data_IF_647180290289
#
_entry.id   IF_647180290289
#
_cell.length_a   1.000
_cell.length_b   1.000
_cell.length_c   1.000
_cell.angle_alpha   90.00
_cell.angle_beta   90.00
_cell.angle_gamma   90.00
#
_symmetry.space_group_name_H-M   'P 1'
#
loop_
_entity.id
_entity.type
_entity.pdbx_description
1 polymer ?
#
# COMPACT_ATOMS: atom_id res chain seq x y z
N UNK A 1 -17.32 58.75 73.62
CA UNK A 1 -17.73 60.10 73.31
C UNK A 1 -17.29 59.68 71.50
N UNK A 2 -18.40 60.81 70.79
CA UNK A 2 -18.90 61.30 69.60
C UNK A 2 -18.22 60.29 68.38
N UNK A 3 -19.71 59.81 67.65
CA UNK A 3 -19.88 60.19 66.10
C UNK A 3 -19.30 59.15 65.30
N UNK A 4 -20.37 58.63 64.96
CA UNK A 4 -21.54 58.34 63.97
C UNK A 4 -20.72 58.81 62.45
N UNK A 5 -21.16 58.03 61.58
CA UNK A 5 -21.64 58.34 60.33
C UNK A 5 -21.27 57.23 58.98
N UNK A 6 -22.72 56.27 58.95
CA UNK A 6 -23.60 56.15 57.83
C UNK A 6 -23.04 56.46 56.47
N UNK A 7 -23.47 55.01 55.85
CA UNK A 7 -24.22 54.76 54.29
C UNK A 7 -23.71 55.11 52.99
N UNK A 8 -23.31 54.62 52.41
CA UNK A 8 -23.41 54.94 50.98
C UNK A 8 -23.35 53.55 50.00
N UNK A 9 -24.52 52.97 49.50
CA UNK A 9 -24.67 52.12 48.34
C UNK A 9 -25.05 53.23 47.21
N UNK A 10 -24.17 52.75 46.31
CA UNK A 10 -23.85 53.91 45.11
C UNK A 10 -24.09 52.68 44.24
N UNK A 11 -25.06 52.51 43.22
CA UNK A 11 -25.00 51.70 41.38
C UNK A 11 -23.90 51.66 40.72
N UNK A 12 -23.65 50.38 40.70
CA UNK A 12 -24.42 49.87 39.23
C UNK A 12 -24.00 50.53 38.01
N UNK A 13 -23.35 49.91 37.39
CA UNK A 13 -22.99 50.60 35.35
C UNK A 13 -22.28 51.83 34.79
N UNK A 14 -21.39 51.07 34.10
CA UNK A 14 -21.07 52.09 32.62
C UNK A 14 -20.06 52.98 32.94
N UNK A 15 -18.07 52.15 32.58
CA UNK A 15 -17.59 52.48 31.68
C UNK A 15 -17.23 50.82 30.95
N UNK A 16 -17.59 50.03 30.49
CA UNK A 16 -17.25 49.15 29.21
C UNK A 16 -16.79 50.14 28.57
N UNK A 17 -15.65 50.63 27.79
CA UNK A 17 -15.04 51.40 26.79
C UNK A 17 -13.56 50.99 26.68
N UNK A 18 -12.24 50.47 27.29
CA UNK A 18 -11.59 50.75 27.23
C UNK A 18 -10.55 49.28 27.75
N UNK A 19 -10.91 48.34 27.81
CA UNK A 19 -10.30 46.82 27.66
C UNK A 19 -10.99 46.18 26.23
N UNK A 20 -12.11 46.71 25.39
CA UNK A 20 -12.18 46.15 24.22
C UNK A 20 -12.11 46.53 22.64
N UNK A 21 -10.89 47.49 22.64
CA UNK A 21 -10.39 47.80 21.10
C UNK A 21 -9.18 47.50 20.93
N UNK A 22 -8.58 46.97 21.54
CA UNK A 22 -7.03 46.08 20.96
C UNK A 22 -7.31 44.83 20.87
N UNK A 23 -7.99 43.84 21.30
CA UNK A 23 -8.43 42.90 20.43
C UNK A 23 -9.48 42.17 19.31
N UNK A 24 -9.12 42.82 18.40
CA UNK A 24 -10.21 42.91 17.19
C UNK A 24 -8.86 42.72 15.60
N UNK A 25 -7.85 42.20 16.31
CA UNK A 25 -6.80 41.86 15.00
C UNK A 25 -6.73 40.42 14.82
N UNK A 26 -7.51 39.62 14.15
CA UNK A 26 -7.52 38.71 13.66
C UNK A 26 -7.13 37.92 14.18
N UNK A 27 -7.66 36.70 14.63
CA UNK A 27 -7.43 35.39 14.93
C UNK A 27 -7.60 34.22 13.44
N UNK A 28 -6.27 34.04 12.69
CA UNK A 28 -6.12 33.41 11.80
C UNK A 28 -6.54 31.85 12.17
N UNK A 29 -7.40 31.03 10.92
CA UNK A 29 -7.63 30.43 10.98
C UNK A 29 -6.50 28.70 10.29
N UNK A 30 -6.56 27.43 11.17
CA UNK A 30 -5.62 26.58 10.68
C UNK A 30 -6.76 25.43 10.59
N UNK A 31 -6.44 24.41 9.24
CA UNK A 31 -7.14 23.40 9.04
C UNK A 31 -6.48 22.79 8.70
N UNK A 32 -6.08 21.12 8.67
CA UNK A 32 -5.52 20.18 8.61
C UNK A 32 -6.64 19.21 7.65
N UNK A 33 -6.11 18.75 6.62
CA UNK A 33 -6.91 17.41 5.80
C UNK A 33 -6.27 16.64 6.32
N UNK A 34 -6.82 15.23 6.06
CA UNK A 34 -6.84 14.00 6.56
C UNK A 34 -5.46 13.60 5.98
N UNK A 35 -4.57 13.27 6.31
CA UNK A 35 -3.04 12.26 5.77
C UNK A 35 -3.65 11.54 4.25
N UNK A 36 -2.84 11.71 3.51
CA UNK A 36 -2.82 10.83 2.10
C UNK A 36 -2.21 10.43 1.62
N UNK A 37 -1.85 8.71 2.02
CA UNK A 37 -0.76 7.97 1.72
C UNK A 37 -0.40 8.35 0.17
N UNK A 38 1.38 7.82 -0.18
CA UNK A 38 1.83 8.59 -1.06
C UNK A 38 2.84 7.44 -1.70
N UNK A 39 1.72 6.60 -2.70
CA UNK A 39 2.66 5.28 -3.31
C UNK A 39 2.31 3.65 -2.30
N UNK A 40 3.42 3.13 -3.26
CA UNK A 40 3.22 2.08 -2.46
C UNK A 40 3.36 2.15 -0.53
N UNK A 41 2.63 1.38 0.22
CA UNK A 41 3.60 0.84 1.52
C UNK A 41 4.75 0.00 1.16
N UNK A 42 5.66 -0.17 1.76
CA UNK A 42 6.50 -1.21 2.17
C UNK A 42 7.17 -1.69 3.69
N UNK A 43 7.06 -2.76 3.52
CA UNK A 43 7.49 -3.70 4.98
C UNK A 43 8.88 -3.22 5.09
N UNK A 44 9.96 -2.68 5.78
CA UNK A 44 11.19 -2.23 6.52
C UNK A 44 11.64 -3.52 7.29
N UNK A 45 12.69 -4.19 7.11
CA UNK A 45 13.41 -4.89 7.81
C UNK A 45 14.29 -4.16 8.91
N UNK A 46 14.67 -3.92 9.70
CA UNK A 46 15.49 -3.67 10.86
C UNK A 46 16.51 -4.21 12.22
N UNK A 47 17.19 -3.95 12.66
CA UNK A 47 17.93 -4.13 13.83
C UNK A 47 16.66 -4.53 14.80
N UNK A 48 15.37 -4.09 14.58
CA UNK A 48 14.61 -3.98 15.75
C UNK A 48 13.62 -4.70 15.09
N UNK A 49 13.77 -5.61 14.02
CA UNK A 49 12.35 -6.05 13.83
C UNK A 49 11.84 -5.47 12.29
N UNK A 50 10.93 -6.27 11.41
CA UNK A 50 10.18 -5.49 10.81
C UNK A 50 9.36 -4.70 10.99
N UNK A 51 8.54 -3.37 10.51
CA UNK A 51 8.09 -2.69 10.38
C UNK A 51 7.49 -1.86 8.95
N UNK A 52 6.08 -1.83 9.12
CA UNK A 52 5.45 -1.21 7.81
C UNK A 52 5.41 0.37 7.96
N UNK A 53 6.14 0.79 6.77
CA UNK A 53 6.06 1.92 6.65
C UNK A 53 5.23 2.36 5.57
N UNK A 54 4.42 3.86 5.77
CA UNK A 54 3.87 4.44 5.22
C UNK A 54 4.13 6.20 4.68
N UNK A 55 4.70 6.17 3.47
CA UNK A 55 4.66 7.27 3.15
C UNK A 55 3.36 8.41 2.53
N UNK A 56 3.42 9.51 3.42
CA UNK A 56 1.74 10.42 3.47
C UNK A 56 2.30 11.81 3.39
N UNK A 57 0.78 12.67 2.56
CA UNK A 57 1.18 13.99 2.59
C UNK A 57 0.06 14.71 3.45
N UNK A 58 -0.10 15.86 4.46
CA UNK A 58 -0.79 16.26 5.10
C UNK A 58 -1.17 17.51 4.48
N UNK A 59 -2.06 18.04 3.72
CA UNK A 59 -2.27 19.51 3.78
C UNK A 59 -2.66 20.20 4.90
N UNK A 60 -1.98 21.21 5.40
CA UNK A 60 -2.29 22.39 6.45
C UNK A 60 -2.27 23.69 5.82
N UNK A 61 -3.79 24.18 5.73
CA UNK A 61 -4.18 25.83 5.45
C UNK A 61 -4.37 26.57 6.37
N UNK A 62 -3.41 27.75 6.57
CA UNK A 62 -3.55 28.40 7.05
C UNK A 62 -4.10 30.25 6.70
N UNK A 63 -5.38 30.62 7.59
CA UNK A 63 -6.00 32.11 6.80
C UNK A 63 -5.44 33.13 8.07
N UNK A 64 -4.22 34.51 7.59
CA UNK A 64 -4.32 35.40 8.55
C UNK A 64 -4.28 36.25 8.01
N UNK A 65 -4.47 37.65 8.51
CA UNK A 65 -4.44 39.13 8.33
C UNK A 65 -2.96 39.78 8.46
N UNK A 66 -2.33 40.54 8.13
CA UNK A 66 -1.59 41.47 8.03
C UNK A 66 -1.96 42.08 9.05
N UNK A 67 -1.01 42.65 9.86
CA UNK A 67 -1.00 43.34 10.38
C UNK A 67 -1.55 45.11 10.07
N UNK A 68 -1.46 45.28 9.03
CA UNK A 68 -1.75 47.25 8.35
C UNK A 68 -2.06 46.69 7.44
N UNK A 69 -2.63 45.43 6.73
CA UNK A 69 -3.18 45.46 5.57
C UNK A 69 -5.03 44.66 5.73
N UNK A 70 -5.82 45.40 4.44
CA UNK A 70 -7.26 44.58 4.81
C UNK A 70 -7.02 43.39 3.94
N UNK A 71 -6.03 42.87 3.55
CA UNK A 71 -5.06 42.17 2.58
C UNK A 71 -5.32 40.36 4.02
N UNK A 72 -5.82 39.62 3.42
CA UNK A 72 -6.09 38.09 4.11
C UNK A 72 -4.91 37.54 3.03
N UNK A 73 -3.83 36.90 3.60
CA UNK A 73 -3.32 35.38 3.41
C UNK A 73 -3.67 34.10 3.58
N UNK A 74 -3.36 33.35 2.50
CA UNK A 74 -3.91 32.04 2.43
C UNK A 74 -2.24 31.33 2.68
N UNK A 75 -1.59 30.82 3.38
CA UNK A 75 -0.66 29.82 3.45
C UNK A 75 -1.03 28.48 3.35
N UNK A 76 -0.61 27.80 2.54
CA UNK A 76 -0.75 26.10 2.51
C UNK A 76 0.80 25.61 2.83
N UNK A 77 0.25 24.41 3.16
CA UNK A 77 1.77 24.01 3.89
C UNK A 77 1.39 22.62 3.64
N UNK A 78 2.43 21.89 3.18
CA UNK A 78 2.06 20.40 2.72
C UNK A 78 3.72 19.81 3.73
N UNK A 79 3.10 19.03 4.32
CA UNK A 79 3.68 17.99 5.52
C UNK A 79 3.85 16.64 4.56
N UNK A 80 5.33 16.25 3.81
CA UNK A 80 5.94 15.09 3.18
C UNK A 80 6.61 14.34 4.17
N UNK A 81 5.67 13.27 4.68
CA UNK A 81 6.18 12.60 6.02
C UNK A 81 6.05 10.86 5.62
N UNK A 82 7.00 9.97 6.82
CA UNK A 82 7.15 8.60 7.03
C UNK A 82 6.52 8.02 8.17
N UNK A 83 5.82 7.45 8.65
CA UNK A 83 5.56 6.74 9.59
C UNK A 83 5.88 5.43 9.33
N UNK A 84 6.18 4.49 10.37
CA UNK A 84 6.44 3.32 10.80
C UNK A 84 4.72 3.09 11.56
N UNK A 85 4.26 1.63 10.98
CA UNK A 85 3.53 1.08 12.17
C UNK A 85 4.27 -0.65 12.22
N UNK A 86 3.67 -1.39 13.64
CA UNK A 86 4.20 -2.32 14.28
C UNK A 86 3.11 -3.20 13.54
N UNK A 87 3.71 -4.69 12.46
CA UNK A 87 2.94 -5.49 12.26
C UNK A 87 2.21 -6.11 12.94
N UNK A 88 2.17 -6.23 14.05
CA UNK A 88 1.80 -7.09 14.95
C UNK A 88 0.13 -6.57 15.54
N UNK A 89 0.16 -5.04 15.10
CA UNK A 89 -0.89 -4.57 15.96
C UNK A 89 -1.78 -3.48 15.04
N UNK A 90 -0.94 -3.16 13.57
CA UNK A 90 -1.30 -1.85 13.04
C UNK A 90 -0.78 -0.36 13.66
N UNK A 91 -0.61 -0.10 15.05
CA UNK A 91 -0.23 0.74 15.37
C UNK A 91 1.10 1.79 15.37
N UNK A 92 0.99 2.89 14.87
CA UNK A 92 1.61 4.07 14.32
C UNK A 92 2.45 4.01 15.78
N UNK A 93 4.13 3.45 15.14
CA UNK A 93 5.31 3.50 16.35
C UNK A 93 5.80 4.79 16.21
N UNK A 94 6.11 5.39 15.08
CA UNK A 94 6.94 6.49 14.88
C UNK A 94 5.93 7.75 13.51
N UNK A 95 5.92 8.45 13.62
CA UNK A 95 5.96 9.44 12.57
C UNK A 95 7.22 10.91 12.02
N UNK A 96 7.46 10.50 11.25
CA UNK A 96 8.65 12.02 10.72
C UNK A 96 8.33 12.61 9.67
N UNK A 97 8.17 13.81 9.65
CA UNK A 97 8.43 14.63 8.64
C UNK A 97 9.64 14.72 7.90
N UNK A 98 9.71 14.45 6.60
CA UNK A 98 11.18 14.99 5.76
C UNK A 98 11.32 16.26 5.17
N UNK A 99 10.17 16.97 4.50
CA UNK A 99 9.81 17.68 3.87
C UNK A 99 8.66 18.90 4.01
N UNK A 100 8.72 20.00 4.38
CA UNK A 100 7.76 20.83 4.91
C UNK A 100 7.82 22.35 3.35
N UNK A 101 6.37 21.72 2.50
CA UNK A 101 6.62 22.97 0.99
C UNK A 101 5.60 23.86 1.64
N UNK A 102 6.27 25.57 1.67
CA UNK A 102 4.82 26.42 2.07
C UNK A 102 5.10 27.16 1.21
N UNK A 103 3.69 27.49 0.32
CA UNK A 103 3.31 27.73 -0.74
C UNK A 103 2.14 29.09 0.12
N UNK A 104 2.78 30.47 0.00
CA UNK A 104 2.29 31.52 -0.05
C UNK A 104 1.68 32.14 -0.94
N UNK A 105 0.17 32.27 -0.88
CA UNK A 105 -0.40 32.84 -2.30
C UNK A 105 -1.29 33.57 -2.04
N UNK A 106 -1.29 34.91 -2.88
CA UNK A 106 -3.21 35.56 -2.77
C UNK A 106 -3.89 35.73 -3.58
N UNK A 107 -3.75 34.27 -4.76
CA UNK A 107 -4.22 33.81 -5.34
C UNK A 107 -4.30 32.39 -5.25
N UNK A 108 -5.94 31.49 -5.22
CA UNK A 108 -6.39 30.32 -5.15
C UNK A 108 -5.72 29.73 -6.31
N UNK A 109 -4.08 29.30 -6.97
CA UNK A 109 -3.15 28.72 -7.53
C UNK A 109 -2.65 27.66 -6.56
N UNK A 110 -3.25 26.10 -6.90
CA UNK A 110 -2.66 25.14 -5.99
C UNK A 110 -0.95 24.69 -6.74
N UNK A 111 -0.71 25.20 -6.01
CA UNK A 111 1.07 24.49 -6.69
C UNK A 111 1.18 23.18 -6.02
N UNK A 112 1.59 22.16 -6.77
CA UNK A 112 1.63 20.78 -7.02
C UNK A 112 3.20 20.52 -5.84
N UNK A 113 3.26 20.40 -4.54
CA UNK A 113 4.09 20.07 -3.57
C UNK A 113 5.10 18.75 -3.53
N UNK A 114 4.69 18.59 -4.82
CA UNK A 114 5.82 16.85 -5.18
C UNK A 114 4.76 15.98 -4.43
N UNK A 115 5.37 14.87 -4.77
CA UNK A 115 4.98 13.50 -3.92
C UNK A 115 6.49 13.35 -2.94
N UNK A 116 5.98 12.34 -1.76
CA UNK A 116 7.07 11.72 -0.94
C UNK A 116 6.66 10.06 -1.51
N UNK A 117 7.52 9.64 -1.37
CA UNK A 117 7.69 7.93 -2.24
C UNK A 117 8.45 6.90 -1.20
N UNK A 118 8.53 6.18 -0.82
CA UNK A 118 9.28 4.97 -0.69
C UNK A 118 9.68 4.30 -1.97
N UNK A 119 10.83 3.93 -1.84
CA UNK A 119 11.40 3.25 -3.32
C UNK A 119 11.71 1.96 -3.12
N UNK A 120 12.44 1.51 -1.88
CA UNK A 120 13.31 0.49 -1.88
C UNK A 120 14.26 0.49 -0.86
N UNK A 121 14.77 -0.50 -0.22
CA UNK A 121 15.36 -1.23 0.84
C UNK A 121 16.71 -2.00 0.33
N UNK A 122 17.59 -1.08 0.68
CA UNK A 122 19.38 -2.06 0.63
C UNK A 122 19.39 -1.86 2.11
N UNK A 123 19.79 -2.95 2.59
CA UNK A 123 20.67 -3.38 3.89
C UNK A 123 19.66 -2.65 5.22
N UNK A 124 20.77 -1.81 5.89
CA UNK A 124 19.68 -0.73 6.97
C UNK A 124 19.09 0.19 6.25
N UNK A 125 19.19 0.51 5.00
CA UNK A 125 18.73 1.75 4.07
C UNK A 125 17.52 1.83 3.65
N UNK A 126 17.03 2.92 3.68
CA UNK A 126 15.55 2.81 2.97
C UNK A 126 15.80 4.43 2.14
N UNK A 127 15.34 4.26 0.63
CA UNK A 127 15.48 5.26 0.24
C UNK A 127 14.12 5.86 -0.48
N UNK A 128 14.34 6.93 -0.10
CA UNK A 128 12.88 7.88 -0.04
C UNK A 128 13.04 8.75 -1.03
N UNK A 129 12.03 9.12 -1.69
CA UNK A 129 11.58 10.44 -2.42
C UNK A 129 10.84 11.22 -2.00
N UNK A 130 11.47 12.39 -1.70
CA UNK A 130 10.26 13.43 -1.10
C UNK A 130 10.79 14.75 -1.52
N UNK A 131 9.36 15.82 -2.04
CA UNK A 131 9.56 16.46 -2.61
C UNK A 131 10.42 16.53 -4.25
N UNK A 132 11.67 17.13 -4.30
CA UNK A 132 12.34 17.05 -5.42
C UNK A 132 13.74 16.60 -4.90
N UNK A 133 13.99 15.40 -4.30
CA UNK A 133 15.32 15.00 -3.08
C UNK A 133 14.87 13.47 -3.28
N UNK A 134 16.13 12.62 -3.87
CA UNK A 134 16.07 11.13 -3.16
C UNK A 134 17.19 11.13 -2.08
N UNK A 135 16.54 10.81 -1.02
CA UNK A 135 16.83 10.79 0.46
C UNK A 135 17.31 9.16 0.71
N UNK A 136 18.61 9.23 1.37
CA UNK A 136 18.53 7.73 2.03
C UNK A 136 18.21 7.95 3.93
N UNK A 137 17.15 6.61 4.07
CA UNK A 137 16.93 6.78 5.70
C UNK A 137 17.57 5.98 6.05
N UNK A 138 17.86 5.53 7.27
CA UNK A 138 17.91 4.41 8.17
C UNK A 138 16.68 3.61 8.64
N UNK A 139 16.80 2.44 8.11
CA UNK A 139 15.69 1.47 8.59
C UNK A 139 15.36 1.53 10.30
N UNK A 140 16.05 2.16 11.14
CA UNK A 140 15.62 1.92 12.33
C UNK A 140 14.69 2.80 12.77
N UNK A 141 15.05 4.59 12.25
CA UNK A 141 14.28 5.49 12.56
C UNK A 141 14.21 6.32 12.08
N UNK A 142 14.61 6.37 10.59
CA UNK A 142 14.11 7.36 9.30
C UNK A 142 15.26 8.56 9.38
N UNK A 143 16.18 8.42 10.39
CA UNK A 143 17.17 9.03 10.23
C UNK A 143 17.73 9.55 8.67
N UNK A 144 18.20 10.96 8.17
CA UNK A 144 18.79 11.17 7.19
C UNK A 144 20.18 10.62 7.13
N UNK A 145 20.22 9.51 6.34
CA UNK A 145 21.40 9.13 6.48
C UNK A 145 22.70 9.66 5.11
N UNK A 146 21.72 10.26 4.14
CA UNK A 146 22.15 10.73 3.00
C UNK A 146 20.77 11.94 2.19
N UNK A 147 21.26 12.97 1.86
CA UNK A 147 20.53 13.70 1.16
C UNK A 147 21.29 14.18 -0.38
N UNK A 148 20.51 14.78 -0.94
CA UNK A 148 21.56 15.87 -2.07
C UNK A 148 23.37 16.06 -1.79
N UNK A 149 23.22 16.84 -0.81
CA UNK A 149 24.54 17.51 -0.56
C UNK A 149 25.32 16.33 -0.31
N UNK A 150 25.20 15.19 0.40
CA UNK A 150 25.82 13.75 1.26
C UNK A 150 26.11 12.81 -0.61
N UNK A 151 24.72 13.02 -1.11
CA UNK A 151 25.41 12.30 -2.46
C UNK A 151 26.89 12.95 -3.56
N UNK A 152 26.37 14.13 -3.22
CA UNK A 152 27.13 14.97 -4.29
C UNK A 152 28.38 14.59 -3.75
N UNK A 153 29.17 15.15 -2.39
CA UNK A 153 30.37 15.12 -1.43
C UNK A 153 30.65 13.60 -1.51
N UNK A 154 29.91 12.82 -1.68
CA UNK A 154 30.42 11.32 -1.92
C UNK A 154 30.76 11.23 -3.48
N UNK A 155 30.47 11.66 -4.34
CA UNK A 155 30.51 12.21 -5.50
C UNK A 155 31.14 13.00 -6.41
N UNK A 156 31.88 13.93 -5.99
CA UNK A 156 32.49 15.43 -6.37
C UNK A 156 31.94 15.51 -8.14
N UNK A 157 32.24 14.38 -9.04
CA UNK A 157 32.32 14.50 -10.41
C UNK A 157 31.21 14.54 -10.88
N UNK A 158 29.66 14.29 -9.91
CA UNK A 158 28.53 14.62 -10.35
C UNK A 158 27.46 15.43 -9.38
N UNK A 159 28.56 16.59 -8.68
CA UNK A 159 28.00 17.61 -8.26
C UNK A 159 26.83 18.41 -9.57
N UNK A 160 25.91 19.00 -9.11
CA UNK A 160 24.70 19.54 -9.65
C UNK A 160 23.94 18.32 -10.52
N UNK A 161 24.37 16.81 -10.97
CA UNK A 161 23.45 16.34 -12.17
C UNK A 161 22.68 14.91 -11.36
N UNK A 162 22.88 15.30 -10.26
CA UNK A 162 21.59 14.34 -9.48
C UNK A 162 20.17 14.42 -10.06
N UNK A 163 19.17 14.46 -10.38
CA UNK A 163 17.89 14.88 -10.60
C UNK A 163 16.77 15.33 -9.93
N UNK A 164 15.87 16.67 -10.45
CA UNK A 164 15.46 17.27 -9.35
C UNK A 164 13.40 16.10 -9.92
N UNK A 165 13.48 15.67 -10.56
CA UNK A 165 12.25 14.45 -10.84
C UNK A 165 12.48 13.35 -10.43
N UNK A 166 11.58 12.67 -9.71
CA UNK A 166 11.08 11.44 -9.32
C UNK A 166 10.86 10.42 -10.79
N UNK A 167 10.72 10.77 -11.77
CA UNK A 167 10.92 9.82 -13.34
C UNK A 167 12.41 9.40 -13.55
N UNK A 168 13.42 10.07 -12.96
CA UNK A 168 14.82 9.73 -13.17
C UNK A 168 15.51 8.60 -12.43
N UNK A 169 14.62 8.45 -11.09
CA UNK A 169 15.07 7.42 -10.24
C UNK A 169 14.23 6.07 -10.52
N UNK A 170 14.91 4.59 -9.83
CA UNK A 170 13.97 3.52 -9.82
C UNK A 170 15.02 2.63 -8.74
N UNK A 171 13.85 1.68 -8.30
CA UNK A 171 14.45 0.68 -7.81
C UNK A 171 14.39 -0.90 -8.66
N UNK A 172 15.87 -1.36 -8.73
CA UNK A 172 16.62 -2.48 -9.86
C UNK A 172 17.29 -3.05 -8.81
N UNK A 173 16.63 -3.74 -7.98
CA UNK A 173 17.92 -4.31 -6.83
C UNK A 173 19.07 -3.46 -6.10
N UNK A 174 18.39 -2.26 -6.36
CA UNK A 174 19.48 -1.40 -5.38
C UNK A 174 18.95 0.18 -6.38
N UNK A 175 19.39 1.30 -5.60
CA UNK A 175 19.07 2.11 -6.14
C UNK A 175 19.64 2.59 -7.43
N UNK A 176 19.18 2.82 -8.30
CA UNK A 176 19.50 3.31 -10.01
C UNK A 176 19.12 5.05 -9.92
N UNK A 177 19.66 5.83 -10.71
CA UNK A 177 20.02 7.47 -10.73
C UNK A 177 19.88 7.35 -12.04
N UNK A 178 19.22 7.71 -13.13
CA UNK A 178 19.98 8.65 -14.32
C UNK A 178 19.82 9.97 -14.20
N UNK A 179 21.39 10.05 -14.30
CA UNK A 179 21.65 11.67 -14.38
C UNK A 179 21.24 12.72 -15.06
N UNK A 180 20.93 14.02 -14.72
CA UNK A 180 20.62 15.36 -16.17
C UNK A 180 21.56 15.05 -16.62
N UNK A 181 22.28 14.39 -17.55
CA UNK A 181 23.16 14.09 -18.75
C UNK A 181 23.00 12.84 -19.12
N UNK A 182 22.13 11.79 -19.16
CA UNK A 182 21.41 10.79 -19.35
C UNK A 182 22.17 10.01 -18.94
N UNK A 183 23.46 9.52 -18.03
CA UNK A 183 24.16 8.58 -17.64
C UNK A 183 23.06 7.82 -16.20
N UNK A 184 23.16 6.87 -16.27
CA UNK A 184 22.80 5.95 -15.68
C UNK A 184 23.95 5.23 -14.19
N UNK A 185 23.98 5.73 -13.08
CA UNK A 185 24.63 5.19 -11.96
C UNK A 185 23.76 4.57 -10.89
N UNK A 186 24.15 3.42 -10.15
CA UNK A 186 23.76 2.78 -9.25
C UNK A 186 24.33 3.42 -8.17
N UNK A 187 23.75 3.64 -6.91
CA UNK A 187 24.36 4.75 -5.80
C UNK A 187 24.33 3.00 -5.11
N UNK A 188 25.49 2.97 -4.43
CA UNK A 188 26.03 1.61 -3.82
C UNK A 188 26.45 2.02 -1.97
N UNK A 189 26.45 1.07 -0.85
CA UNK A 189 26.20 1.56 0.35
C UNK A 189 27.62 0.48 0.78
N UNK A 190 28.85 1.19 1.69
CA UNK A 190 27.97 1.49 2.55
C UNK A 190 28.06 3.38 2.45
N UNK A 191 28.95 3.92 1.73
CA UNK A 191 29.54 5.15 1.17
C UNK A 191 29.02 5.85 0.17
N UNK A 192 27.48 5.48 0.04
CA UNK A 192 26.88 5.94 -1.30
C UNK A 192 27.52 6.34 -2.32
N UNK A 193 28.77 5.80 -3.18
CA UNK A 193 28.85 5.90 -4.21
C UNK A 193 28.25 5.69 -5.37
N UNK A 194 28.64 5.82 -6.67
CA UNK A 194 27.73 6.37 -7.89
C UNK A 194 28.37 5.39 -8.42
N UNK A 195 28.48 4.18 -9.01
CA UNK A 195 28.99 3.30 -10.13
C UNK A 195 28.19 3.49 -11.24
N UNK A 196 29.04 3.56 -12.43
CA UNK A 196 28.19 3.59 -13.73
C UNK A 196 27.37 2.01 -13.78
N UNK A 197 26.16 2.57 -13.87
CA UNK A 197 25.23 0.92 -14.52
C UNK A 197 24.51 1.41 -15.49
N UNK A 198 24.40 -0.17 -15.89
CA UNK A 198 23.72 -0.45 -17.63
C UNK A 198 23.04 -1.62 -16.99
N UNK A 199 21.52 -1.59 -17.70
CA UNK A 199 20.36 -2.20 -17.18
C UNK A 199 20.95 -3.62 -18.34
N UNK A 200 20.63 -4.85 -16.98
CA UNK A 200 21.49 -6.08 -17.68
C UNK A 200 20.39 -6.41 -19.45
N UNK A 201 21.33 -7.13 -20.27
CA UNK A 201 20.96 -7.91 -21.39
C UNK A 201 19.26 -8.33 -20.93
N UNK A 202 18.14 -7.82 -22.16
CA UNK A 202 17.08 -8.29 -22.21
C UNK A 202 15.71 -8.17 -21.06
N UNK A 203 16.46 -6.76 -19.86
CA UNK A 203 15.49 -6.65 -18.51
C UNK A 203 15.33 -4.84 -18.93
N UNK A 204 15.25 -4.12 -20.16
CA UNK A 204 14.92 -2.91 -20.62
C UNK A 204 13.47 -2.33 -20.16
N UNK A 205 12.95 -3.75 -21.22
CA UNK A 205 11.20 -2.97 -20.51
C UNK A 205 10.77 -3.81 -18.85
N UNK A 206 11.46 -3.97 -17.96
CA UNK A 206 11.50 -4.55 -16.89
C UNK A 206 12.14 -2.88 -15.37
N UNK A 207 13.35 -2.50 -16.47
CA UNK A 207 13.76 -0.95 -16.13
C UNK A 207 12.80 -0.13 -16.35
N UNK A 208 12.26 -0.17 -17.35
CA UNK A 208 11.03 0.88 -17.85
C UNK A 208 10.30 1.04 -16.81
N UNK A 209 9.72 -0.20 -16.35
CA UNK A 209 8.89 -0.38 -15.54
C UNK A 209 8.75 -0.21 -14.42
N UNK A 210 9.99 -0.49 -13.78
CA UNK A 210 10.37 0.28 -12.38
C UNK A 210 10.08 1.53 -12.38
N UNK A 211 11.17 2.12 -12.92
CA UNK A 211 10.76 2.96 -13.08
C UNK A 211 9.62 3.83 -13.15
N UNK A 212 8.75 3.46 -13.95
CA UNK A 212 7.50 3.88 -14.24
C UNK A 212 7.03 3.81 -12.86
N UNK A 213 7.20 2.43 -11.91
CA UNK A 213 6.55 1.98 -10.96
C UNK A 213 6.63 3.34 -9.83
N UNK A 214 7.61 4.02 -9.79
CA UNK A 214 8.39 4.96 -8.79
C UNK A 214 7.34 6.22 -8.65
N UNK A 215 7.24 6.41 -10.30
CA UNK A 215 5.95 8.02 -10.45
C UNK A 215 4.80 8.01 -10.85
N UNK A 216 3.97 6.45 -11.14
CA UNK A 216 2.57 6.52 -12.02
C UNK A 216 1.71 6.03 -10.92
N UNK A 217 2.52 4.84 -9.99
CA UNK A 217 1.16 4.55 -9.46
C UNK A 217 1.32 4.75 -7.55
N UNK A 218 0.46 5.98 -7.59
CA UNK A 218 0.13 6.69 -6.65
C UNK A 218 -0.35 5.82 -5.47
N UNK A 219 -1.04 4.45 -5.49
CA UNK A 219 -1.58 3.62 -4.00
C UNK A 219 -1.20 2.13 -4.19
N UNK A 220 0.13 1.86 -5.20
CA UNK A 220 0.42 0.47 -6.09
C UNK A 220 -0.62 -0.18 -6.60
N UNK A 221 0.33 -0.97 -7.70
CA UNK A 221 -0.53 -1.32 -8.82
C UNK A 221 -1.38 -2.45 -8.76
N UNK A 222 -1.41 -3.00 -7.22
CA UNK A 222 -1.94 -4.15 -7.07
C UNK A 222 -3.64 -3.75 -6.80
N UNK A 223 -4.79 -4.76 -7.35
CA UNK A 223 -6.04 -5.12 -6.56
C UNK A 223 -6.53 -6.23 -6.09
N UNK A 224 -7.30 -6.58 -5.41
CA UNK A 224 -7.63 -7.76 -4.84
C UNK A 224 -7.37 -8.99 -6.09
N UNK A 225 -7.71 -8.94 -6.93
CA UNK A 225 -7.34 -9.95 -8.20
C UNK A 225 -6.37 -10.39 -8.25
N UNK A 226 -4.91 -9.73 -7.93
CA UNK A 226 -3.59 -9.98 -8.19
C UNK A 226 -3.11 -10.64 -6.86
N UNK A 227 -3.16 -10.82 -5.94
CA UNK A 227 -2.81 -11.66 -4.91
C UNK A 227 -3.88 -13.37 -4.63
N UNK A 228 -4.87 -13.40 -6.10
CA UNK A 228 -5.30 -14.56 -5.73
C UNK A 228 -4.60 -15.81 -6.42
N UNK A 229 -4.79 -16.88 -6.46
CA UNK A 229 -4.83 -17.96 -7.43
C UNK A 229 -5.54 -18.83 -7.87
N UNK A 230 -5.85 -19.66 -8.49
CA UNK A 230 -6.95 -20.45 -8.62
C UNK A 230 -7.01 -22.35 -8.11
N UNK A 231 -5.78 -22.56 -8.47
CA UNK A 231 -4.94 -23.55 -7.88
C UNK A 231 -3.66 -23.94 -7.56
N UNK A 232 -3.55 -25.26 -7.05
CA UNK A 232 -2.55 -25.57 -6.82
C UNK A 232 -1.77 -27.53 -6.60
N UNK A 233 -1.06 -27.97 -6.77
CA UNK A 233 -0.68 -28.88 -6.49
C UNK A 233 -0.29 -29.51 -5.16
N UNK A 234 -0.81 -30.16 -4.14
CA UNK A 234 -0.99 -30.61 -2.48
C UNK A 234 -0.86 -32.20 -2.69
N UNK A 235 -0.05 -32.61 -2.34
CA UNK A 235 0.05 -34.03 -2.00
C UNK A 235 -0.11 -35.09 -3.41
N UNK A 236 0.43 -34.47 -4.56
CA UNK A 236 0.44 -34.64 -5.56
C UNK A 236 -0.64 -34.96 -6.37
N UNK A 237 -1.81 -33.97 -5.93
CA UNK A 237 -3.22 -34.19 -6.68
C UNK A 237 -3.23 -32.65 -6.46
N UNK A 238 -3.89 -32.80 -8.05
CA UNK A 238 -4.76 -31.18 -8.24
C UNK A 238 -5.61 -30.54 -7.14
N UNK A 239 -5.81 -29.37 -7.22
CA UNK A 239 -6.84 -28.75 -6.60
C UNK A 239 -6.89 -27.57 -6.94
N UNK A 240 -8.13 -27.20 -7.28
CA UNK A 240 -8.85 -26.03 -7.39
C UNK A 240 -9.95 -25.38 -6.95
N UNK A 241 -9.85 -23.77 -7.15
CA UNK A 241 -10.87 -22.93 -6.21
C UNK A 241 -11.40 -22.88 -7.48
N UNK A 242 -12.82 -23.58 -8.19
CA UNK A 242 -12.97 -23.19 -9.23
C UNK A 242 -14.81 -23.15 -8.93
N UNK A 243 -15.36 -22.09 -10.19
CA UNK A 243 -16.90 -22.11 -10.45
C UNK A 243 -17.23 -23.82 -10.87
N UNK A 244 -18.42 -24.08 -11.39
CA UNK A 244 -18.56 -25.15 -12.02
C UNK A 244 -18.36 -24.96 -13.67
N UNK A 245 -18.76 -23.61 -13.84
CA UNK A 245 -18.26 -23.64 -15.10
C UNK A 245 -17.02 -23.93 -15.76
N UNK A 246 -15.95 -23.16 -14.80
CA UNK A 246 -14.52 -23.03 -14.69
C UNK A 246 -13.88 -24.92 -14.58
N UNK A 247 -14.45 -25.25 -14.27
CA UNK A 247 -14.64 -27.18 -13.81
C UNK A 247 -14.85 -27.73 -15.19
N UNK A 248 -15.97 -27.05 -15.87
CA UNK A 248 -16.10 -28.00 -16.82
C UNK A 248 -15.24 -27.74 -18.44
N UNK A 249 -15.16 -26.07 -18.20
CA UNK A 249 -14.19 -26.20 -18.81
C UNK A 249 -12.86 -26.48 -19.06
N UNK A 250 -12.29 -26.70 -17.40
CA UNK A 250 -10.64 -27.28 -17.49
C UNK A 250 -11.10 -28.62 -17.66
N UNK A 251 -11.97 -29.42 -18.11
CA UNK A 251 -11.99 -31.04 -18.24
C UNK A 251 -12.09 -31.60 -19.73
N UNK A 252 -12.71 -30.23 -20.57
CA UNK A 252 -12.77 -30.09 -22.03
C UNK A 252 -11.56 -29.37 -22.59
N UNK A 253 -10.73 -29.00 -21.92
CA UNK A 253 -9.18 -28.34 -22.28
C UNK A 253 -8.68 -29.52 -22.96
N UNK A 254 -8.84 -29.74 -24.32
CA UNK A 254 -7.90 -30.42 -24.98
C UNK A 254 -6.47 -30.59 -24.84
N UNK A 255 -5.84 -29.00 -25.37
CA UNK A 255 -4.39 -28.47 -24.89
C UNK A 255 -3.92 -28.26 -23.48
N UNK A 256 -4.71 -28.54 -22.25
CA UNK A 256 -4.23 -28.48 -21.33
C UNK A 256 -3.47 -26.32 -20.72
N UNK A 257 -3.96 -25.64 -21.81
CA UNK A 257 -2.98 -24.51 -21.46
C UNK A 257 -4.12 -23.61 -20.88
N UNK A 258 -5.55 -23.57 -20.81
CA UNK A 258 -6.38 -22.60 -20.02
C UNK A 258 -5.96 -22.96 -18.79
N UNK A 259 -5.51 -24.10 -18.02
CA UNK A 259 -5.28 -24.25 -16.87
C UNK A 259 -3.90 -24.57 -16.17
N UNK A 260 -2.74 -24.31 -16.79
CA UNK A 260 -1.66 -24.22 -16.61
C UNK A 260 -0.96 -23.44 -15.50
N UNK A 261 -1.58 -22.08 -15.69
CA UNK A 261 -0.97 -20.85 -14.82
C UNK A 261 -2.09 -20.82 -13.64
N UNK A 262 -1.44 -20.85 -12.35
CA UNK A 262 -2.21 -20.60 -11.37
C UNK A 262 -2.93 -19.33 -11.42
N UNK A 263 -2.27 -18.18 -11.93
CA UNK A 263 -2.78 -17.06 -11.72
C UNK A 263 -3.57 -16.47 -12.46
N UNK A 264 -4.35 -17.07 -13.47
CA UNK A 264 -5.38 -16.92 -14.72
C UNK A 264 -6.37 -17.02 -13.84
N UNK A 265 -7.11 -16.20 -13.36
CA UNK A 265 -8.83 -16.53 -13.02
C UNK A 265 -9.43 -15.81 -13.98
N UNK A 266 -10.40 -16.83 -14.91
CA UNK A 266 -11.30 -16.27 -15.33
C UNK A 266 -12.47 -15.38 -15.29
N UNK A 267 -13.15 -13.92 -15.83
CA UNK A 267 -13.70 -13.65 -14.89
C UNK A 267 -14.96 -13.93 -15.86
N UNK A 268 -15.48 -14.92 -14.83
CA UNK A 268 -16.77 -15.19 -14.97
C UNK A 268 -18.20 -14.00 -14.71
N UNK A 269 -17.62 -13.07 -14.54
CA UNK A 269 -18.33 -11.64 -13.90
C UNK A 269 -18.69 -11.71 -12.72
N UNK A 270 -19.27 -10.77 -11.79
CA UNK A 270 -20.01 -10.14 -10.62
C UNK A 270 -20.50 -11.69 -9.78
N UNK A 271 -20.86 -12.37 -10.38
CA UNK A 271 -21.94 -13.57 -9.58
C UNK A 271 -21.06 -15.10 -9.54
N UNK A 272 -19.76 -15.40 -10.17
CA UNK A 272 -19.14 -16.54 -10.06
C UNK A 272 -18.31 -16.67 -8.25
N UNK A 273 -19.16 -18.05 -8.45
CA UNK A 273 -18.94 -18.99 -7.08
C UNK A 273 -18.21 -19.91 -7.24
N UNK A 274 -17.83 -20.04 -6.13
CA UNK A 274 -16.25 -21.06 -6.46
C UNK A 274 -16.33 -21.90 -5.43
N UNK A 275 -16.07 -23.50 -4.98
CA UNK A 275 -16.06 -23.87 -4.39
C UNK A 275 -14.58 -24.85 -4.72
N UNK A 276 -13.84 -25.78 -3.67
CA UNK A 276 -12.95 -26.33 -3.98
C UNK A 276 -13.12 -27.91 -4.86
N UNK A 277 -12.42 -27.89 -5.70
CA UNK A 277 -12.57 -29.09 -7.14
C UNK A 277 -11.03 -30.06 -6.80
N UNK A 278 -11.23 -31.06 -7.09
CA UNK A 278 -10.46 -32.20 -7.03
C UNK A 278 -9.96 -32.68 -8.49
N UNK A 279 -8.49 -32.93 -8.85
CA UNK A 279 -8.53 -33.73 -9.81
C UNK A 279 -8.89 -35.41 -9.61
N UNK A 280 -9.84 -35.85 -10.34
CA UNK A 280 -9.65 -37.50 -9.85
C UNK A 280 -9.23 -38.38 -10.98
N UNK A 281 -8.73 -37.74 -12.27
CA UNK A 281 -8.66 -38.45 -13.58
C UNK A 281 -7.37 -37.44 -14.33
N UNK A 282 -6.23 -37.31 -14.72
CA UNK A 282 -5.12 -36.95 -15.13
C UNK A 282 -5.05 -37.45 -16.42
N UNK A 283 -4.89 -36.63 -17.99
CA UNK A 283 -4.90 -36.95 -18.73
C UNK A 283 -3.72 -36.85 -19.67
N UNK A 284 -3.21 -37.23 -20.99
CA UNK A 284 -1.88 -35.98 -21.20
C UNK A 284 -2.39 -35.47 -22.66
N UNK A 285 -1.74 -34.46 -22.92
CA UNK A 285 -2.30 -33.41 -23.92
C UNK A 285 -1.61 -34.23 -25.25
N UNK A 286 -2.52 -33.98 -26.62
CA UNK A 286 -2.17 -34.64 -27.74
C UNK A 286 -0.87 -35.05 -28.00
N UNK A 287 -0.50 -36.33 -28.92
CA UNK A 287 0.93 -36.39 -29.26
C UNK A 287 1.70 -35.53 -30.12
N UNK A 288 1.01 -34.35 -30.87
CA UNK A 288 1.20 -32.90 -31.47
C UNK A 288 2.54 -32.18 -30.99
N UNK A 289 2.39 -32.37 -30.00
CA UNK A 289 3.37 -31.59 -28.66
C UNK A 289 4.48 -32.21 -28.53
N UNK A 290 5.87 -31.59 -29.07
CA UNK A 290 7.02 -32.00 -28.78
C UNK A 290 7.17 -32.66 -27.09
N UNK A 291 6.14 -32.51 -25.90
CA UNK A 291 6.53 -33.28 -25.13
C UNK A 291 4.86 -33.27 -24.95
N UNK A 292 3.91 -34.74 -24.93
CA UNK A 292 2.51 -34.61 -23.93
C UNK A 292 2.57 -34.13 -22.46
N UNK A 293 1.98 -33.35 -22.27
CA UNK A 293 1.73 -32.53 -20.63
C UNK A 293 0.46 -32.83 -19.71
N UNK A 294 0.49 -33.14 -18.71
CA UNK A 294 -0.96 -33.66 -18.21
C UNK A 294 -1.46 -32.70 -18.60
N UNK A 295 -2.78 -32.60 -18.08
CA UNK A 295 -4.08 -31.92 -18.65
C UNK A 295 -5.44 -32.60 -17.80
N UNK A 296 -6.13 -31.65 -17.39
CA UNK A 296 -7.44 -31.96 -16.46
C UNK A 296 -8.28 -32.93 -17.02
N UNK A 297 -8.61 -33.99 -16.69
CA UNK A 297 -9.83 -35.32 -17.23
C UNK A 297 -11.13 -34.92 -16.63
N UNK A 298 -11.04 -35.21 -15.57
CA UNK A 298 -11.90 -35.22 -14.15
C UNK A 298 -11.73 -34.91 -13.10
N UNK A 299 -12.73 -33.27 -12.78
CA UNK A 299 -13.03 -32.68 -11.46
C UNK A 299 -13.92 -33.15 -10.62
N UNK A 300 -13.82 -33.28 -9.65
CA UNK A 300 -15.09 -33.75 -8.79
C UNK A 300 -14.97 -32.40 -7.47
N UNK A 301 -16.37 -31.76 -7.29
CA UNK A 301 -16.34 -30.97 -6.33
C UNK A 301 -15.77 -31.77 -5.25
N UNK A 302 -14.94 -31.09 -4.16
CA UNK A 302 -15.46 -31.65 -2.61
C UNK A 302 -16.00 -31.11 -1.97
N UNK A 303 -16.95 -32.17 -1.43
CA UNK A 303 -18.35 -32.20 -0.55
C UNK A 303 -17.96 -31.56 0.61
N UNK A 304 -19.09 -30.74 1.16
CA UNK A 304 -18.85 -30.13 2.78
C UNK A 304 -17.70 -29.11 2.69
N UNK A 305 -17.05 -28.92 1.02
CA UNK A 305 -15.94 -27.45 1.39
C UNK A 305 -17.11 -26.26 1.57
N UNK A 306 -16.45 -24.98 1.12
CA UNK A 306 -16.76 -23.95 1.35
C UNK A 306 -17.48 -23.11 -0.30
N UNK A 307 -18.40 -22.45 -0.09
CA UNK A 307 -18.67 -21.86 -1.78
C UNK A 307 -18.13 -20.18 -1.39
N UNK A 308 -17.39 -19.68 -2.08
CA UNK A 308 -17.13 -18.15 -1.80
C UNK A 308 -16.92 -17.75 -3.56
N UNK A 309 -18.03 -16.22 -2.88
CA UNK A 309 -18.38 -15.53 -4.33
C UNK A 309 -17.14 -14.79 -4.56
N UNK A 310 -16.81 -14.92 -5.57
CA UNK A 310 -15.20 -14.47 -6.24
C UNK A 310 -13.80 -14.31 -5.49
N UNK A 311 -14.48 -15.86 -5.37
CA UNK A 311 -13.03 -16.79 -4.77
C UNK A 311 -11.93 -16.85 -5.02
N UNK A 312 -10.79 -17.04 -4.11
CA UNK A 312 -9.48 -16.66 -5.05
C UNK A 312 -8.62 -17.25 -3.60
N UNK A 313 -7.72 -18.55 -3.93
CA UNK A 313 -6.59 -19.00 -3.02
C UNK A 313 -5.51 -17.57 -2.99
N UNK A 314 -5.83 -17.01 -1.47
CA UNK A 314 -4.50 -15.70 -1.47
C UNK A 314 -2.79 -16.77 -1.94
N UNK A 315 -2.46 -16.04 -2.72
CA UNK A 315 -0.98 -16.63 -2.70
C UNK A 315 0.57 -16.45 -1.99
N UNK A 316 0.87 -17.00 -1.81
CA UNK A 316 2.29 -17.40 -0.90
C UNK A 316 3.03 -16.09 -1.26
N UNK A 317 3.94 -16.02 -0.35
CA UNK A 317 5.01 -15.06 -0.27
C UNK A 317 6.24 -15.73 -1.34
N UNK A 318 7.13 -14.23 -1.88
CA UNK A 318 7.72 -14.81 -2.72
C UNK A 318 8.88 -15.27 -2.98
N UNK A 319 9.45 -16.16 -3.40
CA UNK A 319 10.99 -17.07 -2.92
C UNK A 319 11.78 -16.14 -2.97
N UNK A 320 13.21 -16.23 -2.83
CA UNK A 320 14.62 -15.43 -3.07
C UNK A 320 14.33 -15.44 -4.45
N UNK A 321 14.96 -14.98 -5.09
CA UNK A 321 15.24 -14.61 -6.75
C UNK A 321 14.00 -14.89 -7.25
N UNK A 322 12.37 -15.26 -6.98
CA UNK A 322 12.04 -15.13 -8.16
C UNK A 322 11.63 -13.80 -8.59
N UNK A 323 11.01 -13.63 -9.63
CA UNK A 323 10.66 -12.38 -10.26
C UNK A 323 9.50 -12.28 -9.92
N UNK A 324 9.00 -10.60 -9.33
CA UNK A 324 7.61 -10.40 -9.04
C UNK A 324 6.37 -10.71 -10.18
N UNK A 325 7.08 -10.45 -11.75
CA UNK A 325 6.15 -9.94 -12.94
C UNK A 325 6.90 -10.94 -13.84
N UNK A 326 6.04 -11.71 -14.94
CA UNK A 326 6.81 -12.69 -15.91
C UNK A 326 5.51 -11.80 -16.95
N UNK A 327 6.74 -11.62 -17.83
CA UNK A 327 6.10 -11.35 -19.39
C UNK A 327 5.73 -12.09 -20.27
N UNK A 328 4.20 -12.28 -20.19
CA UNK A 328 3.64 -13.08 -21.57
C UNK A 328 3.23 -12.11 -22.44
N UNK A 329 3.95 -12.41 -23.61
CA UNK A 329 3.65 -11.68 -25.14
C UNK A 329 3.80 -10.06 -24.30
N UNK A 330 3.16 -9.21 -24.84
CA UNK A 330 3.37 -7.90 -25.00
C UNK A 330 3.05 -7.57 -23.09
N UNK A 331 2.92 -7.99 -22.43
CA UNK A 331 1.84 -8.13 -21.21
C UNK A 331 2.86 -8.51 -20.07
N UNK A 332 3.04 -7.89 -18.94
CA UNK A 332 3.30 -8.39 -17.95
C UNK A 332 2.36 -8.93 -16.86
N UNK A 333 2.65 -9.95 -16.04
CA UNK A 333 1.45 -10.72 -15.17
C UNK A 333 2.31 -10.62 -14.51
N UNK A 334 1.36 -11.00 -12.77
CA UNK A 334 1.91 -11.11 -11.76
C UNK A 334 2.60 -12.97 -11.87
N UNK A 335 3.40 -13.07 -11.74
CA UNK A 335 4.20 -14.48 -11.27
C UNK A 335 3.24 -15.56 -11.10
N UNK A 336 3.11 -17.07 -11.49
CA UNK A 336 2.74 -17.98 -10.74
C UNK A 336 3.33 -18.05 -9.37
N UNK A 337 1.81 -18.08 -8.48
CA UNK A 337 2.72 -18.81 -6.99
C UNK A 337 1.90 -19.69 -6.78
N UNK A 338 2.30 -20.67 -5.66
CA UNK A 338 1.76 -21.63 -5.31
C UNK A 338 0.75 -21.10 -4.37
N UNK A 339 -0.37 -21.14 -3.54
CA UNK A 339 -0.80 -20.50 -2.28
C UNK A 339 -0.31 -20.06 -0.90
N UNK A 340 -0.60 -19.11 -0.65
CA UNK A 340 -0.08 -19.06 1.01
C UNK A 340 -0.96 -20.77 1.85
N UNK A 341 -0.13 -20.98 2.55
CA UNK A 341 -0.24 -21.96 3.12
C UNK A 341 0.45 -22.05 4.56
N UNK A 342 -0.54 -22.54 5.72
CA UNK A 342 0.04 -21.98 7.08
C UNK A 342 0.82 -23.81 7.30
N UNK A 343 1.48 -24.14 8.28
CA UNK A 343 2.00 -25.17 9.01
C UNK A 343 1.03 -26.68 9.05
N UNK A 344 -0.54 -26.59 8.97
CA UNK A 344 -0.92 -27.15 8.82
C UNK A 344 -1.73 -27.77 7.29
N UNK A 345 -0.74 -27.50 6.54
CA UNK A 345 -1.14 -27.29 5.06
C UNK A 345 -2.40 -26.63 4.86
N UNK A 346 -3.20 -26.29 5.82
CA UNK A 346 -4.53 -25.27 5.00
C UNK A 346 -4.33 -24.17 4.28
N UNK A 347 -5.28 -23.67 3.00
CA UNK A 347 -5.15 -22.12 2.44
C UNK A 347 -5.96 -21.27 3.11
N UNK A 348 -5.61 -19.88 2.64
CA UNK A 348 -6.77 -18.68 2.74
C UNK A 348 -7.23 -18.72 1.60
N UNK A 349 -8.51 -18.48 1.45
CA UNK A 349 -9.48 -17.99 0.34
C UNK A 349 -9.74 -16.71 0.61
N UNK A 350 -9.72 -15.72 -0.32
CA UNK A 350 -9.94 -14.30 -0.44
C UNK A 350 -11.25 -14.32 -1.25
N UNK A 351 -12.06 -13.68 -0.52
CA UNK A 351 -13.62 -13.87 -1.24
C UNK A 351 -14.25 -12.09 -1.14
N UNK A 352 -15.60 -11.97 -2.16
CA UNK A 352 -16.77 -11.06 -1.53
C UNK A 352 -17.75 -11.40 -0.61
N UNK A 353 -17.92 -10.78 -0.15
CA UNK A 353 -20.08 -10.89 0.31
C UNK A 353 -20.47 -11.00 -0.13
N UNK A 354 -20.68 -9.67 -0.96
CA UNK A 354 -22.24 -9.16 -1.75
C UNK A 354 -21.92 -8.56 -3.25
N UNK A 355 -22.22 -8.04 -3.99
CA UNK A 355 -21.80 -7.76 -5.32
C UNK A 355 -22.28 -6.32 -5.61
N UNK A 356 -23.06 -5.53 -4.82
CA UNK A 356 -23.07 -3.77 -4.79
C UNK A 356 -21.67 -3.64 -3.70
N UNK A 357 -21.87 -2.15 -3.63
CA UNK A 357 -20.59 -1.37 -3.17
C UNK A 357 -20.96 -1.66 -1.42
N UNK A 358 -21.64 -2.66 -1.10
CA UNK A 358 -21.67 -2.76 0.30
C UNK A 358 -21.22 -3.96 0.65
N UNK A 359 -20.53 -4.45 -0.46
CA UNK A 359 -19.73 -5.84 -0.22
C UNK A 359 -18.69 -5.30 0.14
N UNK A 360 -17.86 -6.31 1.20
CA UNK A 360 -16.53 -5.98 2.15
C UNK A 360 -15.53 -7.72 1.37
N UNK A 361 -14.28 -7.53 1.84
CA UNK A 361 -13.55 -8.85 1.67
C UNK A 361 -13.78 -9.40 2.55
N UNK A 362 -13.85 -10.44 2.24
CA UNK A 362 -13.28 -11.87 3.90
C UNK A 362 -12.26 -12.81 3.71
N UNK A 363 -11.91 -13.15 4.57
CA UNK A 363 -11.35 -14.57 4.30
C UNK A 363 -11.39 -15.14 5.28
N UNK A 364 -11.22 -16.18 4.50
CA UNK A 364 -11.37 -18.11 5.06
C UNK A 364 -10.13 -18.84 5.21
N UNK A 365 -9.74 -19.17 6.84
CA UNK A 365 -9.02 -20.26 6.49
C UNK A 365 -9.21 -21.83 6.46
N UNK A 366 -8.65 -22.62 5.71
CA UNK A 366 -9.13 -24.09 5.65
C UNK A 366 -8.55 -25.12 6.40
N UNK A 367 -8.78 -25.75 6.11
CA UNK A 367 -7.84 -27.31 6.96
C UNK A 367 -7.22 -28.05 5.69
N UNK A 368 -6.30 -29.05 5.68
CA UNK A 368 -5.95 -29.83 4.72
C UNK A 368 -6.63 -30.17 4.01
N UNK A 369 -7.67 -30.45 4.25
CA UNK A 369 -8.91 -31.30 3.50
C UNK A 369 -10.08 -30.02 3.15
N UNK A 370 -9.36 -28.61 2.70
CA UNK A 370 -10.57 -27.67 2.22
C UNK A 370 -11.58 -27.20 3.16
N UNK A 371 -11.54 -28.08 3.99
CA UNK A 371 -13.12 -27.40 4.64
C UNK A 371 -12.42 -26.22 6.00
N UNK A 372 -13.40 -25.12 6.11
CA UNK A 372 -13.46 -24.01 6.67
C UNK A 372 -13.09 -24.39 8.28
N UNK A 373 -12.52 -23.74 9.17
CA UNK A 373 -11.80 -23.58 10.21
C UNK A 373 -11.95 -22.27 10.57
N UNK A 374 -11.90 -21.41 9.81
CA UNK A 374 -12.61 -20.50 10.26
C UNK A 374 -12.83 -19.40 9.10
N UNK A 375 -13.69 -18.02 9.41
CA UNK A 375 -14.05 -16.78 9.11
C UNK A 375 -14.05 -15.65 9.11
N UNK A 376 -13.54 -14.41 8.29
CA UNK A 376 -13.89 -12.96 9.07
C UNK A 376 -13.63 -12.20 7.92
N UNK A 377 -14.48 -10.98 8.25
CA UNK A 377 -15.17 -9.76 6.99
C UNK A 377 -14.09 -9.10 7.18
N UNK A 378 -13.33 -7.86 6.45
CA UNK A 378 -12.48 -7.03 6.53
C UNK A 378 -12.83 -5.94 6.58
N UNK A 379 -12.73 -4.82 7.13
CA UNK A 379 -13.24 -3.92 6.95
C UNK A 379 -12.62 -3.08 5.74
N UNK A 380 -12.40 -3.85 4.47
CA UNK A 380 -11.68 -3.01 3.32
C UNK A 380 -12.99 -3.64 2.12
N UNK A 381 -12.85 -3.20 1.04
CA UNK A 381 -13.68 -3.87 0.23
C UNK A 381 -12.53 -4.00 -1.29
N UNK A 382 -11.52 -3.30 -0.61
CA UNK A 382 -10.11 -3.99 -1.99
C UNK A 382 -9.19 -4.02 -1.24
N UNK A 383 -7.96 -4.87 -1.44
CA UNK A 383 -6.81 -5.21 -1.23
C UNK A 383 -5.58 -4.50 -2.40
N UNK A 384 -4.97 -3.82 -1.25
CA UNK A 384 -3.74 -2.98 -2.43
C UNK A 384 -2.49 -3.69 -1.49
N UNK A 385 -2.11 -4.02 -0.97
CA UNK A 385 -0.71 -4.76 -0.66
C UNK A 385 -0.76 -5.88 0.80
N UNK A 386 -0.18 -6.39 0.89
CA UNK A 386 -0.21 -7.64 1.44
C UNK A 386 1.41 -8.17 2.10
N UNK A 387 1.57 -8.52 3.18
CA UNK A 387 2.86 -9.16 3.64
C UNK A 387 2.39 -10.60 4.45
N UNK A 388 3.50 -10.97 5.04
CA UNK A 388 3.06 -12.45 5.84
C UNK A 388 4.47 -12.11 6.74
N UNK A 389 4.11 -12.22 8.14
CA UNK A 389 5.01 -11.84 9.04
C UNK A 389 5.11 -12.80 10.31
N UNK A 390 5.83 -13.82 10.60
CA UNK A 390 5.76 -15.00 11.31
C UNK A 390 4.04 -15.61 10.26
N UNK A 391 3.33 -15.57 11.57
CA UNK A 391 1.74 -16.85 11.65
C UNK A 391 0.69 -15.28 11.07
N UNK A 392 1.22 -14.17 10.80
CA UNK A 392 0.27 -13.12 10.84
C UNK A 392 0.16 -12.62 9.12
N UNK A 393 -0.64 -12.48 8.61
CA UNK A 393 -1.02 -11.33 7.45
C UNK A 393 -0.99 -9.33 7.87
N UNK A 394 -0.14 -9.30 7.44
CA UNK A 394 -0.36 -7.43 7.37
C UNK A 394 -0.85 -7.12 5.95
N UNK A 395 -2.38 -6.41 5.76
CA UNK A 395 -2.78 -6.12 4.86
C UNK A 395 -3.13 -4.56 4.68
N UNK A 396 -2.72 -4.30 3.30
CA UNK A 396 -3.25 -2.71 3.26
C UNK A 396 -4.10 -2.65 2.09
N UNK A 397 -5.28 -2.13 2.62
CA UNK A 397 -6.40 -1.97 1.41
C UNK A 397 -7.66 -0.97 1.66
N UNK A 398 -8.29 -0.84 0.82
CA UNK A 398 -9.36 0.46 1.01
C UNK A 398 -10.80 0.40 1.31
N UNK A 399 -11.35 0.92 1.93
CA UNK A 399 -13.04 1.12 1.92
C UNK A 399 -13.91 2.31 1.43
N UNK A 400 -14.83 2.29 0.87
CA UNK A 400 -15.56 3.39 0.51
C UNK A 400 -15.40 3.99 1.85
N UNK A 401 -14.97 5.82 1.78
CA UNK A 401 -15.21 6.85 2.59
C UNK A 401 -16.89 7.23 2.97
N UNK A 402 -17.16 8.12 3.88
CA UNK A 402 -18.49 8.99 4.15
C UNK A 402 -18.03 9.81 2.37
N UNK A 403 -19.55 10.08 2.21
CA UNK A 403 -19.61 11.00 1.07
C UNK A 403 -19.34 12.30 1.50
N UNK A 404 -18.54 12.95 1.25
CA UNK A 404 -17.80 14.46 1.44
C UNK A 404 -18.41 15.28 0.27
N UNK A 405 -17.98 16.79 0.65
CA UNK A 405 -18.42 17.95 -0.01
C UNK A 405 -17.07 17.39 -1.52
N UNK A 406 -16.36 17.17 -1.39
CA UNK A 406 -15.05 16.69 -2.78
C UNK A 406 -15.49 15.20 -3.35
N UNK A 407 -16.19 14.92 -3.09
CA UNK A 407 -16.49 13.38 -3.48
C UNK A 407 -16.19 12.31 -3.12
N UNK A 408 -16.82 10.84 -2.60
CA UNK A 408 -16.02 10.33 -1.88
C UNK A 408 -14.69 9.33 -1.95
N UNK A 409 -14.02 9.83 -1.15
CA UNK A 409 -12.55 9.14 -1.23
C UNK A 409 -12.64 8.37 -0.10
N UNK A 410 -12.27 7.23 -1.06
CA UNK A 410 -11.38 6.08 -0.31
C UNK A 410 -11.18 5.91 1.06
N UNK A 411 -11.16 5.12 2.24
CA UNK A 411 -10.71 5.15 3.05
C UNK A 411 -9.49 3.94 3.02
N UNK A 412 -8.47 4.57 3.58
CA UNK A 412 -7.02 3.40 3.61
C UNK A 412 -7.42 3.29 4.97
N UNK A 413 -7.10 1.82 4.63
CA UNK A 413 -7.31 0.87 6.30
C UNK A 413 -5.65 -0.38 6.33
N UNK A 414 -4.59 -0.50 7.21
CA UNK A 414 -3.97 -1.51 7.73
C UNK A 414 -4.65 -2.25 8.40
N UNK A 415 -4.05 -3.22 8.06
CA UNK A 415 -4.42 -4.46 8.61
C UNK A 415 -4.03 -5.40 9.38
N UNK A 416 -3.69 -6.25 10.50
CA UNK A 416 -3.02 -7.44 10.70
C UNK A 416 -4.00 -8.16 11.14
N UNK A 417 -3.76 -9.76 10.85
CA UNK A 417 -4.90 -11.05 10.72
C UNK A 417 -3.79 -12.32 11.46
N UNK A 418 -4.54 -12.80 12.66
CA UNK A 418 -3.88 -13.85 12.93
C UNK A 418 -3.98 -14.77 12.42
N UNK A 419 -3.17 -15.82 11.31
CA UNK A 419 -3.81 -16.70 10.78
C UNK A 419 -4.09 -17.54 11.49
N UNK A 420 -4.09 -18.27 12.65
CA UNK A 420 -4.59 -19.31 13.92
C UNK A 420 -5.41 -19.01 14.35
N UNK A 421 -6.42 -18.17 14.16
CA UNK A 421 -7.95 -17.54 14.60
C UNK A 421 -8.87 -16.56 14.11
N UNK A 422 -8.02 -16.15 12.90
CA UNK A 422 -9.04 -14.97 12.30
C UNK A 422 -9.44 -13.97 13.05
N UNK A 423 -8.72 -13.38 14.00
CA UNK A 423 -8.73 -12.48 14.65
C UNK A 423 -7.85 -11.54 13.87
N UNK A 424 -8.15 -10.27 14.16
CA UNK A 424 -7.98 -9.01 13.63
C UNK A 424 -7.98 -7.68 13.94
N UNK A 425 -6.40 -6.41 13.72
CA UNK A 425 -6.76 -5.32 14.54
C UNK A 425 -6.34 -4.28 13.34
N UNK A 426 -6.72 -3.33 13.19
CA UNK A 426 -6.71 -2.35 12.15
C UNK A 426 -6.18 -0.63 12.74
N UNK A 427 -5.67 -0.11 11.49
CA UNK A 427 -5.62 1.64 11.43
C UNK A 427 -5.70 2.20 10.06
N UNK A 428 -6.78 2.97 10.79
CA UNK A 428 -7.43 4.13 9.47
C UNK A 428 -6.41 5.10 9.36
N UNK A 429 -5.41 5.06 8.18
CA UNK A 429 -4.94 6.32 7.69
C UNK A 429 -4.99 7.57 7.98
N UNK A 430 -6.55 7.76 7.54
CA UNK A 430 -6.80 9.29 7.55
C UNK A 430 -7.45 9.80 8.33
N UNK A 431 -7.87 9.07 9.36
CA UNK A 431 -8.41 9.30 11.14
C UNK A 431 -7.45 9.04 11.95
N UNK A 432 -6.17 8.51 11.43
CA UNK A 432 -5.06 8.03 12.34
C UNK A 432 -5.35 7.58 13.64
N UNK A 433 -6.66 6.88 13.59
CA UNK A 433 -7.13 5.81 14.54
C UNK A 433 -7.28 4.15 14.30
N UNK A 434 -7.08 3.54 15.97
CA UNK A 434 -7.45 2.18 15.78
C UNK A 434 -8.92 2.03 14.70
N UNK A 435 -8.67 0.88 14.07
CA UNK A 435 -10.15 -0.11 13.54
C UNK A 435 -10.32 -1.10 14.29
N UNK A 436 -10.95 -1.13 15.39
CA UNK A 436 -11.95 -2.42 15.88
C UNK A 436 -12.59 -3.36 15.19
N UNK A 437 -12.66 -4.61 15.40
CA UNK A 437 -13.67 -5.33 14.75
C UNK A 437 -14.95 -4.92 15.21
N UNK A 438 -16.19 -5.06 14.25
CA UNK A 438 -17.51 -4.45 15.16
C UNK A 438 -17.66 -5.45 16.01
N UNK A 439 -18.29 -5.63 17.21
CA UNK A 439 -18.66 -6.51 17.94
C UNK A 439 -20.00 -7.37 17.27
#
# INVERSE_FOLDING_TARGET
MTRSIAWGVGAVMTVLALAGVGWLVSRGQVTFESPERQGPPALIESGRGAQLWLATRQVETRSYRLPRSRTWILETRYHLRVQAHAPETTQRTWIKELALVIERSNDRRVVNAGPVRLLGQERDVVWVWAHDQLLALSADDASVRADRARLEAANPSLTGLFPTSLDEVAWFGGMVVTLVDGRRVRLTLPDFRAEPWTVPAGQERAFDRAASMSHTYWGGAYTTADFGVRHTVAGGRWVGLLSEREARDAEDDANGDNFAGSEWIVDEGRLARRGFWLATSLGRTPARRAAPEPRLQRLERLPGTGDYLQGRMLKGPRAAGEPEWQWRGVSARPAPREPLRFADQGVLVLFRTRLDEQGQLGIARTTADYHERWRVLLPIDELQNRWQVGDRLVLMGSAPGAAGSGGARRREILLTLHGHTGGWSGWDVATERAVSPNP
#
